data_IF_418266563629
#
_entry.id   IF_418266563629
#
_cell.length_a   1.000
_cell.length_b   1.000
_cell.length_c   1.000
_cell.angle_alpha   90.00
_cell.angle_beta   90.00
_cell.angle_gamma   90.00
#
_symmetry.space_group_name_H-M   'P 1'
#
loop_
_entity.id
_entity.type
_entity.pdbx_description
1 polymer ?
#
# COMPACT_ATOMS: atom_id res chain seq x y z
N UNK A 1 -17.98 -8.81 -15.76
CA UNK A 1 -17.25 -9.55 -14.21
C UNK A 1 -17.52 -8.33 -13.17
N UNK A 2 -17.39 -8.26 -12.02
CA UNK A 2 -17.74 -7.67 -10.61
C UNK A 2 -16.22 -7.01 -9.73
N UNK A 3 -15.84 -6.00 -9.29
CA UNK A 3 -14.72 -5.62 -8.76
C UNK A 3 -14.51 -6.82 -7.79
N UNK A 4 -14.69 -7.42 -7.54
CA UNK A 4 -14.44 -8.68 -6.42
C UNK A 4 -13.59 -9.86 -7.24
N UNK A 5 -14.52 -9.98 -8.68
CA UNK A 5 -13.57 -10.65 -9.37
C UNK A 5 -12.10 -10.44 -10.08
N UNK A 6 -11.96 -9.05 -10.33
CA UNK A 6 -10.61 -8.44 -10.39
C UNK A 6 -10.09 -8.78 -9.59
N UNK A 7 -10.35 -8.31 -8.37
CA UNK A 7 -9.14 -8.45 -6.96
C UNK A 7 -8.75 -10.21 -6.65
N UNK A 8 -9.54 -10.97 -7.04
CA UNK A 8 -9.09 -12.17 -6.48
C UNK A 8 -8.62 -12.81 -7.57
N UNK A 9 -8.52 -11.74 -9.07
CA UNK A 9 -7.39 -12.82 -10.03
C UNK A 9 -6.24 -11.79 -9.76
N UNK A 10 -5.61 -10.63 -8.96
CA UNK A 10 -4.72 -10.58 -8.66
C UNK A 10 -3.71 -11.57 -8.33
N UNK A 11 -2.10 -11.31 -8.99
CA UNK A 11 -0.92 -11.84 -8.72
C UNK A 11 -0.58 -11.19 -7.19
N UNK A 12 -1.44 -12.35 -5.96
CA UNK A 12 -1.52 -11.90 -4.69
C UNK A 12 -0.86 -12.32 -3.91
N UNK A 13 -0.26 -11.89 -2.92
CA UNK A 13 0.46 -12.83 -1.62
C UNK A 13 -0.51 -12.39 -0.31
N UNK A 14 -0.51 -13.30 0.72
CA UNK A 14 -0.43 -13.00 2.05
C UNK A 14 0.58 -12.11 2.93
N UNK A 15 0.35 -11.00 2.89
CA UNK A 15 1.01 -10.23 3.94
C UNK A 15 1.99 -11.25 5.87
N UNK A 16 3.07 -10.28 5.88
CA UNK A 16 3.68 -11.26 7.12
C UNK A 16 2.86 -11.32 8.32
N UNK A 17 2.99 -12.22 8.57
CA UNK A 17 2.16 -12.60 9.97
C UNK A 17 1.93 -11.25 10.97
N UNK A 18 3.18 -10.12 11.53
CA UNK A 18 3.08 -9.47 12.53
C UNK A 18 2.38 -8.21 11.40
N UNK A 19 2.35 -8.32 10.27
CA UNK A 19 1.64 -7.29 9.40
C UNK A 19 0.13 -7.03 9.32
N UNK A 20 -0.55 -8.42 9.35
CA UNK A 20 -1.93 -9.14 9.58
C UNK A 20 -2.15 -9.13 11.28
N UNK A 21 -1.19 -9.52 11.59
CA UNK A 21 -1.65 -9.00 13.69
C UNK A 21 -1.90 -7.51 13.87
N UNK A 22 -1.10 -6.83 13.56
CA UNK A 22 -1.12 -5.46 13.80
C UNK A 22 -2.00 -4.52 12.81
N UNK A 23 -2.93 -4.89 11.57
CA UNK A 23 -3.48 -4.82 10.85
C UNK A 23 -4.74 -5.19 12.02
N UNK A 24 -5.04 -6.81 11.87
CA UNK A 24 -6.18 -7.19 12.77
C UNK A 24 -6.68 -6.54 14.18
N UNK A 25 -5.71 -5.83 14.87
CA UNK A 25 -5.65 -5.32 16.34
C UNK A 25 -6.40 -3.41 15.58
N UNK A 26 -6.68 -3.42 14.85
CA UNK A 26 -7.32 -2.08 14.32
C UNK A 26 -8.40 -2.77 13.60
N UNK A 27 -9.24 -3.55 13.51
CA UNK A 27 -9.91 -4.22 12.82
C UNK A 27 -10.20 -4.10 11.00
N UNK A 28 -8.83 -4.02 10.63
CA UNK A 28 -8.19 -4.11 9.54
C UNK A 28 -8.23 -5.67 9.16
N UNK A 29 -8.56 -6.28 7.98
CA UNK A 29 -7.92 -7.15 6.86
C UNK A 29 -9.22 -7.66 6.08
N UNK A 30 -8.61 -8.55 5.24
CA UNK A 30 -7.11 -8.93 4.64
C UNK A 30 -6.31 -7.91 4.35
N UNK A 31 -4.84 -8.37 4.57
CA UNK A 31 -3.38 -7.70 3.88
C UNK A 31 -3.38 -8.09 2.89
N UNK A 32 -2.77 -8.38 1.62
CA UNK A 32 -2.56 -8.27 0.40
C UNK A 32 -1.33 -7.52 -0.22
N UNK A 33 -0.32 -8.42 -0.58
CA UNK A 33 0.62 -7.66 -0.99
C UNK A 33 0.72 -8.13 -2.44
N UNK A 34 0.46 -7.75 -3.47
CA UNK A 34 0.34 -7.30 -5.02
C UNK A 34 1.41 -7.07 -5.53
N UNK A 35 1.59 -7.72 -6.73
CA UNK A 35 2.76 -8.07 -7.95
C UNK A 35 2.28 -8.08 -9.06
N UNK A 36 1.08 -7.42 -9.45
CA UNK A 36 0.43 -7.19 -10.70
C UNK A 36 0.49 -5.67 -11.71
N UNK A 37 0.76 -5.82 -12.63
CA UNK A 37 0.65 -5.04 -13.38
C UNK A 37 -0.58 -3.85 -13.63
N UNK A 38 -1.49 -4.70 -13.39
CA UNK A 38 -2.61 -4.46 -13.24
C UNK A 38 -3.32 -3.74 -12.11
N UNK A 39 -2.51 -3.57 -10.68
CA UNK A 39 -2.66 -2.67 -9.76
C UNK A 39 -1.64 -2.00 -9.78
N UNK A 40 -1.36 -1.04 -10.30
CA UNK A 40 0.00 0.27 -10.08
C UNK A 40 0.17 0.80 -9.06
N UNK A 41 -1.06 0.81 -8.28
CA UNK A 41 -0.92 2.12 -6.68
C UNK A 41 -1.55 0.88 -5.37
N UNK A 42 -1.44 1.38 -4.57
CA UNK A 42 -1.97 0.17 -3.13
C UNK A 42 -3.13 1.08 -3.39
N UNK A 43 -4.22 -0.04 -3.17
CA UNK A 43 -5.44 0.64 -2.81
C UNK A 43 -6.15 -0.18 -1.37
N UNK A 44 -7.37 0.38 -0.77
CA UNK A 44 -8.14 -0.40 -0.02
C UNK A 44 -9.73 -0.46 -0.76
N UNK A 45 -10.39 -1.54 0.08
CA UNK A 45 -11.22 -1.84 -0.39
C UNK A 45 -12.50 -2.35 1.00
N UNK A 46 -13.18 -1.38 1.72
CA UNK A 46 -13.27 -1.41 2.70
C UNK A 46 -12.78 -1.70 3.80
N UNK A 47 -12.58 -2.60 4.40
CA UNK A 47 -11.69 -3.12 5.22
C UNK A 47 -9.87 -4.12 4.92
N UNK A 48 -10.45 -4.59 3.43
CA UNK A 48 -9.32 -5.12 2.90
C UNK A 48 -8.28 -4.08 2.44
N UNK A 49 -7.19 -4.40 2.16
CA UNK A 49 -5.84 -3.83 1.95
C UNK A 49 -5.30 -4.76 1.07
N UNK A 50 -4.55 -3.51 -0.59
CA UNK A 50 -3.90 -4.34 -1.03
C UNK A 50 -2.75 -3.59 -1.68
N UNK A 51 -1.23 -4.01 -1.09
CA UNK A 51 -0.63 -3.20 -1.46
C UNK A 51 0.37 -3.57 -2.27
N UNK A 52 0.74 -2.46 -3.10
CA UNK A 52 1.20 -2.35 -4.39
C UNK A 52 3.07 -2.94 -3.87
N UNK A 53 3.44 -3.79 -4.19
CA UNK A 53 4.78 -4.35 -4.16
C UNK A 53 5.65 -4.42 -5.01
N UNK A 54 5.42 -3.72 -6.60
CA UNK A 54 5.80 -3.91 -7.74
C UNK A 54 6.68 -2.24 -7.62
N UNK A 55 8.16 -2.43 -7.70
CA UNK A 55 9.61 -1.75 -7.26
C UNK A 55 8.96 -0.49 -8.00
N UNK A 56 8.11 -0.40 -9.34
CA UNK A 56 8.33 0.83 -9.46
C UNK A 56 7.49 2.12 -8.90
N UNK A 57 8.02 3.70 -9.46
CA UNK A 57 8.36 4.41 -8.70
C UNK A 57 8.25 4.38 -7.24
N UNK A 58 9.25 3.12 -6.65
CA UNK A 58 9.24 3.34 -5.44
C UNK A 58 10.49 4.72 -4.56
N UNK A 59 11.01 5.36 -5.36
CA UNK A 59 11.82 6.41 -5.79
C UNK A 59 10.89 7.16 -5.12
N UNK A 60 9.41 7.73 -5.42
CA UNK A 60 9.07 9.11 -4.87
C UNK A 60 8.46 8.85 -3.76
N UNK A 61 8.43 7.90 -3.10
CA UNK A 61 8.37 7.40 -1.79
C UNK A 61 9.94 8.51 -0.79
N UNK A 62 11.41 7.84 -1.41
CA UNK A 62 12.26 8.78 -1.39
C UNK A 62 12.59 10.39 -1.11
N UNK A 63 12.15 10.65 -2.24
CA UNK A 63 11.89 11.94 -2.82
C UNK A 63 10.67 12.55 -1.71
N UNK A 64 9.44 12.16 -1.59
CA UNK A 64 8.49 13.00 -0.46
C UNK A 64 8.69 12.30 1.06
N UNK A 65 9.19 11.45 1.55
CA UNK A 65 9.40 10.99 2.52
C UNK A 65 10.58 10.28 3.40
N UNK A 66 12.19 10.53 2.35
CA UNK A 66 13.16 9.84 2.85
C UNK A 66 13.28 9.09 2.99
N UNK A 67 12.30 7.63 2.45
CA UNK A 67 12.25 6.49 3.11
C UNK A 67 13.67 5.95 1.92
N UNK A 68 14.66 5.24 3.17
CA UNK A 68 16.07 4.51 2.64
C UNK A 68 16.21 3.63 1.90
N UNK A 69 15.18 2.89 1.69
CA UNK A 69 14.88 1.33 0.96
C UNK A 69 14.03 1.43 0.34
N UNK A 70 13.81 0.48 -1.04
CA UNK A 70 12.29 -0.43 -1.67
C UNK A 70 11.81 -0.66 -0.50
N UNK A 71 11.99 -1.30 0.22
CA UNK A 71 11.36 -2.33 1.83
C UNK A 71 10.96 -0.79 2.21
N UNK A 72 11.51 -0.03 2.75
CA UNK A 72 10.55 1.15 3.72
C UNK A 72 9.48 1.51 2.80
N UNK A 73 9.45 1.74 1.75
CA UNK A 73 8.34 2.47 1.12
C UNK A 73 7.61 1.34 0.80
N UNK A 74 7.46 0.08 0.71
CA UNK A 74 6.68 -1.04 0.92
C UNK A 74 5.95 -0.66 2.35
N UNK A 75 6.65 -0.48 3.38
CA UNK A 75 6.40 -0.11 4.98
C UNK A 75 5.27 0.43 4.77
N UNK A 76 5.64 1.81 4.17
CA UNK A 76 5.16 2.86 4.23
C UNK A 76 3.62 3.22 3.79
N UNK A 77 3.79 2.57 2.33
CA UNK A 77 2.48 2.29 1.19
C UNK A 77 1.66 1.31 2.42
N UNK A 78 1.66 0.21 3.37
CA UNK A 78 1.21 -0.40 3.82
C UNK A 78 0.64 0.82 5.54
N UNK A 79 1.37 1.09 5.90
CA UNK A 79 0.87 2.02 6.87
C UNK A 79 -0.11 3.59 6.67
N UNK A 80 0.22 3.65 4.92
CA UNK A 80 -0.75 4.67 4.52
C UNK A 80 -1.86 4.36 4.22
N UNK A 81 -2.42 2.66 3.90
CA UNK A 81 -3.53 2.30 3.58
C UNK A 81 -4.12 2.32 4.95
N UNK A 82 -3.53 1.61 6.06
CA UNK A 82 -4.18 1.95 7.14
C UNK A 82 -4.16 3.29 7.88
N UNK A 83 -3.91 3.94 7.96
CA UNK A 83 -3.89 5.32 8.00
C UNK A 83 -5.20 6.24 7.28
N UNK A 84 -5.36 5.33 6.21
CA UNK A 84 -6.85 6.12 5.94
C UNK A 84 -7.69 5.25 6.28
N UNK A 85 -7.69 4.13 7.05
CA UNK A 85 -8.58 3.41 7.38
C UNK A 85 -8.84 3.37 8.79
N UNK A 86 -8.01 3.66 9.70
CA UNK A 86 -7.92 4.58 10.82
C UNK A 86 -8.60 6.28 11.09
N UNK A 87 -8.07 6.91 10.24
CA UNK A 87 -9.12 8.31 9.94
C UNK A 87 -10.81 8.02 9.57
N UNK A 88 -11.42 6.84 9.25
CA UNK A 88 -12.40 6.96 9.07
C UNK A 88 -12.47 7.29 7.67
N UNK A 89 -11.86 7.04 6.43
CA UNK A 89 -11.92 7.52 5.29
C UNK A 89 -12.28 6.67 4.18
N UNK A 90 -13.49 6.85 3.79
CA UNK A 90 -14.60 6.17 2.53
C UNK A 90 -13.77 5.81 1.65
N UNK A 91 -12.41 6.39 1.11
CA UNK A 91 -12.01 6.31 -0.49
C UNK A 91 -11.86 7.19 -1.52
N UNK A 92 -11.73 7.24 -2.74
CA UNK A 92 -11.60 8.39 -3.78
C UNK A 92 -13.20 7.97 -4.28
N UNK A 93 -14.27 8.58 -3.91
CA UNK A 93 -15.63 8.14 -5.22
C UNK A 93 -14.96 7.98 -6.55
N UNK A 94 -14.23 8.83 -7.48
CA UNK A 94 -13.82 8.67 -8.56
C UNK A 94 -13.07 7.01 -8.96
N UNK A 95 -12.56 6.56 -7.75
CA UNK A 95 -12.19 5.18 -8.27
C UNK A 95 -12.96 4.02 -8.76
N UNK A 96 -12.55 3.92 -9.67
CA UNK A 96 -13.47 2.72 -11.01
C UNK A 96 -12.16 1.72 -11.02
N UNK A 97 -12.78 0.40 -10.46
CA UNK A 97 -12.70 -0.53 -11.03
C UNK A 97 -13.40 -1.81 -11.50
N UNK A 98 -12.58 -2.48 -12.75
CA UNK A 98 -13.74 -3.09 -13.47
C UNK A 98 -12.84 -4.26 -13.78
N UNK A 99 -13.36 -5.79 -14.64
CA UNK A 99 -12.14 -6.32 -15.27
C UNK A 99 -11.13 -6.11 -15.74
N UNK A 100 -10.80 -4.81 -15.90
CA UNK A 100 -9.17 -4.52 -16.88
C UNK A 100 -8.44 -3.55 -15.60
N UNK A 101 -9.04 -3.65 -14.49
CA UNK A 101 -8.14 -2.90 -13.42
C UNK A 101 -9.17 -1.70 -12.90
N UNK A 102 -7.48 -0.78 -12.43
CA UNK A 102 -8.07 0.43 -12.46
C UNK A 102 -8.42 1.04 -13.78
N UNK A 103 -9.58 2.24 -13.72
CA UNK A 103 -9.90 3.01 -14.90
C UNK A 103 -8.46 4.01 -15.07
N UNK A 104 -8.33 3.68 -16.47
CA UNK A 104 -7.36 4.42 -17.48
C UNK A 104 -7.15 6.15 -17.03
N UNK A 105 -8.79 6.79 -17.16
CA UNK A 105 -8.66 8.10 -16.85
C UNK A 105 -8.54 8.55 -15.27
N UNK A 106 -8.64 7.18 -14.27
CA UNK A 106 -8.23 7.52 -13.07
C UNK A 106 -6.83 7.75 -12.91
N UNK A 107 -6.20 6.81 -13.60
CA UNK A 107 -4.87 6.55 -13.51
C UNK A 107 -3.96 7.74 -13.94
N UNK A 108 -4.83 8.55 -15.15
CA UNK A 108 -4.04 9.68 -16.21
C UNK A 108 -3.99 10.88 -15.08
N UNK A 109 -5.29 11.15 -14.66
CA UNK A 109 -5.16 12.08 -14.01
C UNK A 109 -4.34 11.87 -12.93
N UNK A 110 -4.14 10.91 -11.84
CA UNK A 110 -2.93 11.02 -10.88
C UNK A 110 -1.73 11.00 -11.61
N UNK A 111 -1.12 10.35 -12.35
CA UNK A 111 -0.17 10.16 -12.87
C UNK A 111 0.34 11.75 -13.64
N UNK A 112 -0.29 12.71 -13.81
CA UNK A 112 -0.24 14.32 -14.14
C UNK A 112 -0.26 14.85 -12.81
N UNK A 113 -0.66 14.40 -12.12
CA UNK A 113 -0.35 15.42 -10.75
C UNK A 113 0.55 15.64 -10.56
N UNK A 114 1.41 16.86 -10.00
CA UNK A 114 2.36 16.87 -9.47
C UNK A 114 2.98 16.50 -8.18
N UNK A 115 3.99 15.52 -7.69
CA UNK A 115 4.24 14.62 -6.59
C UNK A 115 3.77 15.61 -5.12
N UNK A 116 4.47 17.20 -5.49
CA UNK A 116 4.05 17.92 -4.01
C UNK A 116 2.79 18.51 -3.64
N UNK A 117 2.03 17.42 -4.68
CA UNK A 117 0.42 18.19 -4.62
C UNK A 117 -0.25 17.26 -3.83
N UNK A 118 0.68 15.38 -3.35
CA UNK A 118 0.03 14.92 -2.93
C UNK A 118 -0.13 15.13 -1.23
N UNK A 119 -0.26 16.02 -0.96
CA UNK A 119 -0.45 16.75 0.79
C UNK A 119 -1.49 17.65 0.70
N UNK A 120 -1.85 18.43 -1.06
CA UNK A 120 -3.26 19.49 -0.89
C UNK A 120 -4.17 18.91 -0.65
N UNK A 121 -4.34 17.49 -1.03
CA UNK A 121 -5.61 16.77 -0.15
C UNK A 121 -5.74 16.22 1.33
N UNK A 122 -6.40 16.53 1.93
CA UNK A 122 -6.35 16.45 3.76
C UNK A 122 -6.70 14.85 3.83
N UNK A 123 -7.31 14.33 3.43
CA UNK A 123 -7.46 12.80 3.09
C UNK A 123 -6.14 12.12 3.20
N UNK A 124 -5.23 12.75 2.12
CA UNK A 124 -3.81 12.14 2.17
C UNK A 124 -3.33 11.98 3.11
N UNK A 125 -2.68 13.67 3.16
CA UNK A 125 -2.28 14.22 4.48
C UNK A 125 -2.14 13.57 5.58
N UNK A 126 -3.71 13.32 6.08
CA UNK A 126 -3.96 12.61 7.13
C UNK A 126 -3.48 11.23 7.36
N UNK A 127 -3.92 10.46 5.99
CA UNK A 127 -2.89 8.92 6.44
C UNK A 127 -1.74 8.88 6.18
N UNK A 128 -0.92 9.54 5.24
CA UNK A 128 0.59 10.27 5.53
C UNK A 128 1.09 10.61 6.97
N UNK A 129 0.29 11.37 7.41
CA UNK A 129 0.74 11.96 8.82
C UNK A 129 0.98 10.76 9.61
N UNK A 130 -0.25 9.59 9.65
CA UNK A 130 -0.42 8.17 10.97
C UNK A 130 0.65 7.75 10.46
N UNK A 131 0.92 6.90 8.81
CA UNK A 131 2.14 6.64 8.48
C UNK A 131 4.02 7.02 8.99
N UNK A 132 3.95 8.37 8.97
CA UNK A 132 4.89 8.98 9.38
C UNK A 132 5.86 9.06 10.96
N UNK A 133 4.15 9.62 11.69
CA UNK A 133 3.90 9.17 12.52
C UNK A 133 4.54 7.88 13.47
N UNK A 134 4.12 7.01 12.70
CA UNK A 134 4.58 5.31 13.78
C UNK A 134 5.90 5.82 13.13
N UNK A 135 7.03 5.87 12.47
CA UNK A 135 7.95 5.31 11.44
C UNK A 135 8.90 6.49 12.63
N UNK A 136 8.47 7.77 13.14
CA UNK A 136 9.21 8.46 14.05
C UNK A 136 8.69 8.36 15.48
N UNK A 137 7.55 7.91 16.13
CA UNK A 137 7.14 8.26 17.45
C UNK A 137 7.26 6.35 17.77
N UNK A 138 7.16 5.47 16.59
CA UNK A 138 7.21 4.13 17.69
C UNK A 138 8.36 3.21 16.83
N UNK A 139 9.57 3.70 16.53
CA UNK A 139 10.73 3.05 15.66
C UNK A 139 10.59 1.54 15.94
N UNK A 140 10.27 0.86 16.89
CA UNK A 140 10.65 -0.91 17.13
C UNK A 140 9.49 -1.29 16.34
N UNK A 141 8.04 -0.61 15.84
CA UNK A 141 7.44 -1.01 15.39
C UNK A 141 7.69 -1.08 13.99
N UNK A 142 7.80 0.04 14.17
CA UNK A 142 7.89 -0.03 12.35
C UNK A 142 9.04 -0.44 11.22
N UNK A 143 10.41 -0.41 12.58
CA UNK A 143 11.60 -1.66 12.07
C UNK A 143 10.84 -3.07 12.15
N UNK A 144 10.35 -3.66 13.42
CA UNK A 144 9.81 -4.90 12.74
C UNK A 144 8.26 -5.16 11.80
N UNK A 145 7.98 -4.15 11.28
CA UNK A 145 7.29 -4.04 9.97
C UNK A 145 7.85 -4.65 9.11
N UNK A 146 9.34 -3.41 8.75
CA UNK A 146 10.18 -4.03 8.09
C UNK A 146 11.21 -5.20 7.51
N UNK A 147 11.53 -5.79 8.90
CA UNK A 147 12.48 -6.98 9.00
C UNK A 147 11.53 -8.37 8.80
N UNK A 148 10.19 -8.15 9.20
CA UNK A 148 9.20 -9.14 8.59
C UNK A 148 8.78 -9.24 7.41
N UNK A 149 8.83 -7.71 6.53
CA UNK A 149 8.86 -7.60 5.03
C UNK A 149 10.05 -8.36 4.02
N UNK A 150 11.22 -7.64 4.94
CA UNK A 150 12.69 -8.05 4.10
C UNK A 150 12.31 -9.90 4.00
N UNK A 151 12.25 -10.50 5.47
CA UNK A 151 12.31 -11.88 5.56
C UNK A 151 11.23 -12.35 4.87
N UNK A 152 9.75 -11.75 4.61
CA UNK A 152 9.12 -12.20 3.56
C UNK A 152 9.77 -12.14 2.05
N UNK A 153 9.96 -11.43 1.73
CA UNK A 153 10.57 -10.70 0.40
C UNK A 153 11.54 -11.97 0.25
N UNK A 154 12.54 -11.85 0.96
CA UNK A 154 13.21 -13.07 0.69
C UNK A 154 12.68 -14.07 0.46
N UNK A 155 12.22 -14.81 1.02
CA UNK A 155 11.73 -16.24 0.91
C UNK A 155 10.35 -16.38 -0.05
N UNK A 156 10.13 -15.53 -0.40
CA UNK A 156 9.05 -15.52 -1.46
C UNK A 156 9.56 -15.27 -3.32
N UNK A 157 10.92 -14.29 -3.25
CA UNK A 157 11.36 -13.39 -4.36
C UNK A 157 12.79 -14.11 -4.56
N UNK A 158 13.51 -15.04 -3.72
CA UNK A 158 14.68 -15.46 -3.82
C UNK A 158 14.20 -17.22 -4.06
N UNK A 159 12.96 -17.72 -3.49
CA UNK A 159 12.75 -18.95 -3.79
C UNK A 159 12.26 -19.30 -5.04
N UNK A 160 12.13 -18.38 -5.88
CA UNK A 160 11.37 -18.44 -7.10
C UNK A 160 12.76 -18.19 -8.56
N UNK A 161 13.66 -18.72 -7.96
CA UNK A 161 15.13 -19.00 -8.84
C UNK A 161 15.45 -20.51 -8.50
N UNK A 162 14.24 -21.44 -9.05
CA UNK A 162 14.76 -22.92 -9.42
C UNK A 162 14.78 -22.79 -11.20
#
# INVERSE_FOLDING_TARGET
MTERSFLDNLNKYEAPTFWKSFARKLGIGPVWLVEDPKLPRSIRIGREIFINIRGDYWRNYQLLFNAQSYEESVVLKFLHEVGHIVSGHSGDPQLRIDERGISEDFERKIRENPLKTVFDNPYEREAWNFALNIRENSPELFQKLLETYKDWYSRNKLGSKV
#
